data_IF_767057849511
#
_entry.id   IF_767057849511
#
_cell.length_a   1.000
_cell.length_b   1.000
_cell.length_c   1.000
_cell.angle_alpha   90.00
_cell.angle_beta   90.00
_cell.angle_gamma   90.00
#
_symmetry.space_group_name_H-M   'P 1'
#
loop_
_entity.id
_entity.type
_entity.pdbx_description
1 polymer ?
#
# COMPACT_ATOMS: atom_id res chain seq x y z
N UNK A 1 16.64 16.07 8.50
CA UNK A 1 16.96 15.14 9.40
C UNK A 1 16.11 13.51 9.22
N UNK A 2 14.73 13.51 9.00
CA UNK A 2 14.00 13.03 8.63
C UNK A 2 13.65 12.40 6.97
N UNK A 3 14.57 13.11 6.52
CA UNK A 3 15.04 13.24 4.98
C UNK A 3 15.34 11.48 4.21
N UNK A 4 16.01 10.37 5.52
CA UNK A 4 16.56 9.52 5.00
C UNK A 4 15.59 8.38 5.64
N UNK A 5 14.73 8.38 6.30
CA UNK A 5 13.79 7.63 6.33
C UNK A 5 13.05 6.86 4.96
N UNK A 6 12.78 5.58 5.22
CA UNK A 6 11.83 4.97 4.45
C UNK A 6 10.65 4.03 5.14
N UNK A 7 9.74 4.49 4.70
CA UNK A 7 8.10 4.11 5.10
C UNK A 7 7.19 3.53 4.45
N UNK A 8 6.57 2.43 4.45
CA UNK A 8 5.74 1.91 3.58
C UNK A 8 4.44 2.80 3.70
N UNK A 9 3.62 2.86 3.03
CA UNK A 9 2.09 3.65 2.99
C UNK A 9 1.87 2.15 4.49
N UNK A 10 0.29 2.64 4.72
CA UNK A 10 -0.57 2.45 5.70
C UNK A 10 -1.53 0.82 5.22
N UNK A 11 -1.11 -0.25 5.83
CA UNK A 11 -1.94 -1.71 5.02
C UNK A 11 -3.03 -2.13 6.10
N UNK A 12 -3.72 -2.88 5.14
CA UNK A 12 -4.58 -3.70 6.24
C UNK A 12 -3.83 -5.09 6.56
N UNK A 13 -4.35 -5.43 7.82
CA UNK A 13 -4.15 -6.94 8.26
C UNK A 13 -5.13 -7.56 8.42
N UNK A 14 -5.71 -8.81 8.58
CA UNK A 14 -6.96 -9.71 9.21
C UNK A 14 -5.81 -11.27 9.91
N UNK A 15 -6.54 -10.70 11.24
CA UNK A 15 -6.17 -11.72 12.37
C UNK A 15 -4.37 -11.91 12.12
N UNK A 16 -3.48 -13.19 11.33
CA UNK A 16 -2.08 -13.42 11.30
C UNK A 16 -1.38 -13.32 9.95
N UNK A 17 -2.44 -13.04 9.33
CA UNK A 17 -2.27 -12.18 7.44
C UNK A 17 -1.96 -11.26 7.16
N UNK A 18 -1.26 -10.39 6.65
CA UNK A 18 -0.54 -9.23 6.46
C UNK A 18 -0.52 -8.42 5.03
N UNK A 19 -1.44 -7.93 4.49
CA UNK A 19 -1.28 -7.92 3.02
C UNK A 19 -0.81 -6.09 2.40
N UNK A 20 -0.62 -6.45 0.96
CA UNK A 20 0.58 -5.47 0.45
C UNK A 20 -0.65 -4.98 -0.80
N UNK A 21 -0.16 -4.26 -1.53
CA UNK A 21 -1.08 -3.29 -2.95
C UNK A 21 -0.62 -4.60 -3.89
N UNK A 22 -1.83 -4.75 -4.71
CA UNK A 22 -1.64 -5.44 -5.66
C UNK A 22 -0.52 -5.22 -6.50
N UNK A 23 0.57 -6.19 -6.77
CA UNK A 23 1.45 -6.02 -8.19
C UNK A 23 0.89 -5.49 -9.02
N UNK A 24 1.15 -3.81 -9.60
CA UNK A 24 0.61 -3.78 -11.42
C UNK A 24 1.25 -4.38 -12.44
N UNK A 25 1.39 -5.65 -12.71
CA UNK A 25 1.77 -6.65 -13.43
C UNK A 25 1.23 -7.71 -13.18
N UNK A 26 1.22 -8.57 -14.27
CA UNK A 26 0.46 -9.68 -14.30
C UNK A 26 0.79 -10.65 -12.95
N UNK A 27 0.06 -10.96 -12.14
CA UNK A 27 0.28 -12.06 -11.37
C UNK A 27 0.26 -13.27 -11.97
N UNK A 28 0.75 -14.58 -11.35
CA UNK A 28 0.81 -15.73 -11.86
C UNK A 28 -0.09 -16.72 -11.14
N UNK A 29 -1.68 -16.21 -11.82
CA UNK A 29 -3.08 -16.84 -11.79
C UNK A 29 -2.78 -18.37 -12.20
N UNK A 30 -3.07 -18.93 -12.42
CA UNK A 30 -3.43 -20.55 -13.64
C UNK A 30 -4.43 -20.15 -14.71
N UNK A 31 -4.28 -20.85 -16.13
CA UNK A 31 -4.84 -19.91 -17.08
C UNK A 31 -6.25 -19.65 -17.15
N UNK A 32 -6.82 -20.97 -16.86
CA UNK A 32 -8.31 -21.55 -16.18
C UNK A 32 -8.62 -20.15 -15.26
N UNK A 33 -8.41 -20.21 -14.27
CA UNK A 33 -8.57 -18.97 -13.14
C UNK A 33 -9.00 -17.66 -14.13
N UNK A 34 -7.67 -17.18 -15.25
CA UNK A 34 -7.58 -15.94 -15.22
C UNK A 34 -9.16 -15.82 -16.33
N UNK A 35 -9.69 -16.87 -17.01
CA UNK A 35 -10.24 -16.99 -18.66
C UNK A 35 -11.56 -16.88 -17.68
N UNK A 36 -11.93 -17.53 -16.51
CA UNK A 36 -13.16 -17.72 -15.90
C UNK A 36 -13.17 -16.35 -14.95
N UNK A 37 -12.15 -15.94 -14.61
CA UNK A 37 -12.66 -14.85 -13.41
C UNK A 37 -11.87 -13.19 -13.54
N UNK A 38 -11.88 -13.49 -15.24
CA UNK A 38 -11.05 -11.85 -15.17
C UNK A 38 -11.66 -11.12 -14.93
N UNK A 39 -13.10 -10.57 -14.37
CA UNK A 39 -13.44 -9.51 -13.60
C UNK A 39 -13.32 -9.28 -12.33
N UNK A 40 -12.77 -10.80 -11.54
CA UNK A 40 -12.55 -11.03 -10.29
C UNK A 40 -11.15 -10.58 -9.98
N UNK A 41 -10.11 -10.68 -10.67
CA UNK A 41 -8.86 -10.26 -11.13
C UNK A 41 -8.89 -8.55 -11.01
N UNK A 42 -9.26 -7.97 -11.96
CA UNK A 42 -9.55 -6.36 -11.93
C UNK A 42 -9.70 -6.14 -10.50
N UNK A 43 -10.81 -6.82 -9.59
CA UNK A 43 -11.06 -6.14 -8.39
C UNK A 43 -10.09 -7.01 -7.39
N UNK A 44 -8.90 -7.00 -7.68
CA UNK A 44 -8.04 -7.79 -6.69
C UNK A 44 -7.38 -6.05 -6.50
N UNK A 45 -7.06 -5.53 -4.69
CA UNK A 45 -6.53 -4.31 -4.27
C UNK A 45 -5.55 -5.10 -3.75
N UNK A 46 -5.26 -5.87 -2.89
CA UNK A 46 -4.27 -6.14 -1.93
C UNK A 46 -4.42 -7.87 -2.07
N UNK A 47 -2.94 -8.22 -1.92
CA UNK A 47 -2.27 -9.56 -1.85
C UNK A 47 -1.78 -10.03 -0.39
N UNK A 48 -2.26 -11.22 0.06
CA UNK A 48 -1.24 -11.11 1.33
C UNK A 48 0.47 -11.96 0.73
N UNK A 49 0.93 -11.29 1.99
CA UNK A 49 2.22 -12.18 1.64
C UNK A 49 2.29 -13.52 1.53
N UNK A 50 1.60 -14.81 1.79
CA UNK A 50 1.95 -16.00 1.27
C UNK A 50 1.31 -15.90 -0.22
N UNK A 51 0.48 -15.49 -0.99
CA UNK A 51 0.17 -14.89 -2.17
C UNK A 51 1.51 -14.55 -3.08
N UNK A 52 1.89 -13.38 -2.06
CA UNK A 52 3.17 -12.70 -2.84
C UNK A 52 4.23 -14.22 -3.11
N UNK A 53 4.82 -15.00 -1.99
CA UNK A 53 5.66 -15.84 -2.26
C UNK A 53 5.32 -17.09 -3.40
N UNK A 54 4.02 -17.40 -2.92
CA UNK A 54 3.31 -18.07 -4.69
C UNK A 54 3.25 -17.54 -5.57
N UNK A 55 3.28 -16.76 -5.89
CA UNK A 55 3.15 -15.74 -6.64
C UNK A 55 4.58 -15.56 -7.46
N UNK A 56 5.86 -15.59 -6.55
CA UNK A 56 7.37 -15.28 -6.67
C UNK A 56 8.10 -16.72 -7.16
N UNK A 57 7.41 -18.31 -6.79
CA UNK A 57 7.09 -19.30 -7.09
C UNK A 57 7.15 -19.96 -8.37
N UNK A 58 6.03 -18.82 -9.26
CA UNK A 58 5.97 -18.84 -10.09
C UNK A 58 4.15 -19.38 -10.62
N UNK A 59 3.42 -19.86 -9.26
CA UNK A 59 2.22 -20.11 -9.50
C UNK A 59 1.86 -20.35 -8.11
N UNK A 60 0.45 -19.06 -8.13
CA UNK A 60 -0.45 -19.21 -7.08
C UNK A 60 -1.43 -20.84 -7.09
N UNK A 61 -1.60 -21.15 -5.86
CA UNK A 61 -2.67 -22.26 -5.67
C UNK A 61 -4.16 -21.44 -5.55
N UNK A 62 -5.12 -21.86 -6.36
CA UNK A 62 -6.22 -21.38 -6.59
C UNK A 62 -6.94 -23.02 -6.46
N UNK A 63 -8.03 -22.60 -5.08
CA UNK A 63 -8.67 -23.52 -4.80
C UNK A 63 -10.38 -22.98 -5.28
N UNK A 64 -11.00 -23.12 -6.21
CA UNK A 64 -11.77 -23.20 -6.99
C UNK A 64 -13.33 -23.40 -5.43
N UNK A 65 -13.43 -24.17 -4.41
CA UNK A 65 -14.57 -24.01 -3.65
C UNK A 65 -14.16 -23.08 -2.20
N UNK A 66 -13.17 -22.86 -2.28
CA UNK A 66 -13.05 -21.40 -1.25
C UNK A 66 -13.11 -19.81 -2.12
N UNK A 67 -13.64 -19.17 -1.69
CA UNK A 67 -14.02 -18.09 -2.38
C UNK A 67 -12.22 -16.94 -1.88
N UNK A 68 -11.15 -17.13 -2.20
CA UNK A 68 -9.82 -16.56 -1.71
C UNK A 68 -10.31 -15.23 -2.08
N UNK A 69 -10.90 -14.39 -2.76
CA UNK A 69 -11.46 -13.01 -3.11
C UNK A 69 -11.93 -12.01 -2.33
N UNK A 70 -11.74 -12.34 -0.73
CA UNK A 70 -12.67 -11.78 -0.16
C UNK A 70 -12.77 -9.65 -0.30
N UNK A 71 -14.07 -9.17 -1.01
CA UNK A 71 -13.81 -7.62 -1.33
C UNK A 71 -12.29 -7.01 -2.02
N UNK A 72 -11.96 -8.10 -2.29
CA UNK A 72 -10.78 -7.51 -3.26
C UNK A 72 -9.37 -7.60 -2.28
N UNK A 73 -9.48 -8.44 -1.25
CA UNK A 73 -8.15 -8.95 -0.54
C UNK A 73 -8.20 -10.67 -1.15
N UNK A 74 -6.72 -10.76 -2.08
CA UNK A 74 -6.41 -12.25 -2.06
C UNK A 74 -6.15 -12.50 -1.17
N UNK A 75 -6.69 -13.94 -0.62
CA UNK A 75 -5.98 -14.62 0.83
C UNK A 75 -5.28 -16.16 -0.10
N UNK A 76 -4.35 -16.77 0.46
CA UNK A 76 -3.81 -17.93 -0.25
C UNK A 76 -4.28 -19.16 0.07
N UNK A 77 -4.67 -20.23 -0.48
CA UNK A 77 -5.46 -21.09 0.16
C UNK A 77 -5.25 -21.71 1.58
N UNK A 78 -3.92 -21.69 2.19
CA UNK A 78 -3.68 -22.53 3.49
C UNK A 78 -3.95 -21.23 4.09
N UNK A 79 -4.43 -19.85 4.25
CA UNK A 79 -4.59 -19.01 5.28
C UNK A 79 -6.26 -19.15 5.10
N UNK A 80 -7.01 -19.49 4.06
CA UNK A 80 -8.43 -19.73 4.39
C UNK A 80 -8.99 -21.38 4.80
N UNK A 81 -7.92 -22.29 4.87
CA UNK A 81 -8.02 -23.47 5.38
C UNK A 81 -7.91 -22.91 7.12
N UNK A 82 -7.07 -21.96 7.67
CA UNK A 82 -6.90 -21.59 8.87
C UNK A 82 -8.32 -20.40 9.71
N UNK A 83 -8.79 -19.89 8.75
CA UNK A 83 -9.58 -18.99 8.93
C UNK A 83 -10.81 -19.48 8.94
N UNK A 84 -11.02 -20.45 7.72
CA UNK A 84 -12.69 -20.79 7.30
C UNK A 84 -13.08 -19.59 6.17
N UNK A 85 -14.43 -19.83 6.06
CA UNK A 85 -15.24 -18.55 5.11
C UNK A 85 -15.08 -17.47 6.02
N UNK A 86 -14.39 -16.61 5.48
CA UNK A 86 -14.81 -15.06 5.69
C UNK A 86 -16.03 -14.53 5.18
N UNK A 87 -16.63 -14.27 6.39
CA UNK A 87 -18.19 -13.58 5.59
C UNK A 87 -18.11 -12.12 5.84
N UNK A 88 -18.57 -11.30 4.93
CA UNK A 88 -18.77 -9.72 5.06
C UNK A 88 -17.63 -9.16 4.11
N UNK A 89 -17.35 -7.22 4.59
CA UNK A 89 -17.14 -6.91 3.84
C UNK A 89 -15.57 -6.71 4.51
N UNK A 90 -14.58 -7.11 4.54
CA UNK A 90 -13.22 -6.50 5.07
C UNK A 90 -13.29 -4.48 5.34
N UNK A 91 -12.90 -4.12 4.23
CA UNK A 91 -13.13 -3.04 4.04
C UNK A 91 -13.83 -2.50 3.34
N UNK A 92 -14.85 -1.73 3.10
CA UNK A 92 -15.75 -1.07 2.72
C UNK A 92 -15.99 0.72 2.35
N UNK A 93 -16.48 1.21 1.65
CA UNK A 93 -16.27 2.73 1.65
C UNK A 93 -17.37 2.84 0.81
N UNK A 94 -18.02 4.54 1.39
CA UNK A 94 -19.05 4.80 1.18
C UNK A 94 -19.11 6.83 0.94
N UNK A 95 -19.60 7.34 0.58
CA UNK A 95 -19.86 8.36 0.22
C UNK A 95 -20.96 9.38 1.25
N UNK A 96 -20.47 9.95 1.97
CA UNK A 96 -21.38 10.84 2.75
C UNK A 96 -21.65 12.62 2.03
N UNK A 97 -22.48 12.93 1.79
CA UNK A 97 -22.72 14.48 1.95
C UNK A 97 -22.35 15.12 3.06
N UNK A 98 -22.01 16.09 3.08
CA UNK A 98 -22.01 17.17 4.44
C UNK A 98 -21.81 18.69 3.28
N UNK A 99 -22.88 19.22 4.46
CA UNK A 99 -22.80 20.87 4.50
C UNK A 99 -22.16 21.78 5.30
N UNK A 100 -21.22 22.91 4.91
CA UNK A 100 -20.88 23.94 6.20
C UNK A 100 -22.00 25.04 6.36
N UNK A 101 -22.33 25.24 7.31
CA UNK A 101 -23.60 25.88 7.95
C UNK A 101 -22.40 27.09 8.38
N UNK A 102 -22.21 28.05 7.86
CA UNK A 102 -22.12 29.53 8.42
C UNK A 102 -22.71 29.55 9.63
N UNK A 103 -22.30 29.92 10.84
CA UNK A 103 -22.91 29.87 12.20
C UNK A 103 -23.11 31.68 12.20
N UNK A 104 -22.80 32.42 11.29
CA UNK A 104 -23.39 33.83 11.67
C UNK A 104 -24.77 34.00 11.33
N UNK A 105 -25.73 33.96 12.23
CA UNK A 105 -26.66 34.41 12.39
C UNK A 105 -26.94 35.24 13.70
N UNK A 106 -26.46 36.15 14.14
CA UNK A 106 -26.72 37.13 15.56
C UNK A 106 -25.94 38.91 15.05
N UNK A 107 -25.54 39.18 13.99
CA UNK A 107 -25.32 40.54 14.10
C UNK A 107 -25.57 40.93 12.49
N UNK A 108 -27.17 41.28 12.91
CA UNK A 108 -27.66 42.21 11.93
C UNK A 108 -26.94 42.24 10.30
N UNK A 109 -27.05 41.98 8.84
CA UNK A 109 -27.28 42.17 7.93
C UNK A 109 -27.11 40.39 7.11
N UNK A 110 -28.25 40.09 7.07
CA UNK A 110 -28.71 38.25 6.26
C UNK A 110 -28.65 39.02 5.05
N UNK A 111 -27.24 38.74 4.04
CA UNK A 111 -27.57 39.10 2.69
C UNK A 111 -28.04 37.62 2.73
N UNK A 112 -28.75 37.79 1.60
CA UNK A 112 -29.99 36.56 1.42
C UNK A 112 -28.80 35.13 0.58
N UNK A 113 -27.78 35.22 0.87
CA UNK A 113 -26.77 34.21 0.25
C UNK A 113 -26.00 33.59 1.74
N UNK A 114 -26.91 32.79 2.18
CA UNK A 114 -25.85 32.02 3.63
C UNK A 114 -25.15 30.61 2.54
N UNK A 115 -24.13 30.81 1.98
CA UNK A 115 -22.84 30.03 1.56
C UNK A 115 -22.76 28.41 2.29
N UNK A 116 -24.02 27.74 1.66
CA UNK A 116 -23.85 26.23 2.02
C UNK A 116 -23.04 25.69 0.49
N UNK A 117 -21.89 25.40 1.33
CA UNK A 117 -20.60 24.69 0.28
C UNK A 117 -21.23 23.16 0.53
N UNK A 118 -21.86 22.49 -0.18
CA UNK A 118 -21.96 21.05 0.28
C UNK A 118 -20.28 20.59 -0.26
N UNK A 119 -19.65 19.75 0.38
CA UNK A 119 -19.01 18.54 -0.02
C UNK A 119 -19.19 17.27 0.68
N UNK A 120 -18.44 16.16 -0.15
CA UNK A 120 -18.15 14.84 -0.08
C UNK A 120 -17.43 14.56 0.90
N UNK A 121 -17.31 13.71 1.59
CA UNK A 121 -16.01 12.76 2.62
C UNK A 121 -16.42 11.26 1.92
N UNK A 122 -15.00 10.95 1.54
CA UNK A 122 -15.07 9.79 1.70
C UNK A 122 -14.95 8.52 2.93
N UNK A 123 -15.73 8.14 3.34
CA UNK A 123 -15.27 7.37 4.74
C UNK A 123 -15.02 6.33 3.81
N UNK A 124 -14.00 5.39 5.00
CA UNK A 124 -13.64 3.82 5.25
C UNK A 124 -14.17 3.49 5.98
N UNK A 125 -14.65 2.37 6.07
CA UNK A 125 -14.85 1.77 7.47
C UNK A 125 -14.51 -0.15 7.35
N UNK A 126 -14.48 0.25 8.35
CA UNK A 126 -13.59 -1.08 9.01
C UNK A 126 -14.55 -2.36 9.71
N UNK A 127 -15.14 -3.25 8.99
CA UNK A 127 -16.35 -4.23 9.37
C UNK A 127 -16.05 -5.77 10.06
N UNK A 128 -14.55 -5.67 10.82
CA UNK A 128 -14.29 -6.75 11.86
C UNK A 128 -13.07 -6.23 12.64
N UNK A 129 -14.04 -6.64 13.79
CA UNK A 129 -12.60 -6.47 15.15
C UNK A 129 -11.45 -7.44 14.63
N UNK A 130 -11.25 -8.17 13.97
CA UNK A 130 -9.96 -8.75 13.19
C UNK A 130 -9.02 -8.19 12.40
N UNK A 131 -9.60 -7.02 12.06
CA UNK A 131 -8.73 -6.35 11.10
C UNK A 131 -8.00 -5.46 11.78
N UNK A 132 -6.66 -4.67 11.61
CA UNK A 132 -5.57 -4.15 11.92
C UNK A 132 -5.30 -3.65 11.05
N UNK A 133 -4.40 -2.14 10.82
CA UNK A 133 -3.40 -1.67 10.07
C UNK A 133 -2.15 -1.94 10.76
N UNK A 134 -0.85 -1.67 9.60
CA UNK A 134 0.23 -1.64 9.75
C UNK A 134 1.22 -1.40 8.49
N UNK A 135 2.20 -0.70 9.14
CA UNK A 135 3.28 -0.38 8.01
C UNK A 135 4.56 -0.36 8.13
N UNK A 136 5.55 -0.76 7.10
CA UNK A 136 6.64 -0.81 7.34
C UNK A 136 7.34 -0.12 7.46
N UNK A 137 8.77 -0.03 8.37
CA UNK A 137 9.44 1.24 8.92
C UNK A 137 10.77 0.63 8.91
N UNK A 138 11.55 1.46 7.93
CA UNK A 138 13.23 1.35 7.69
C UNK A 138 13.84 2.31 8.10
N UNK A 139 14.47 2.53 9.64
CA UNK A 139 15.03 3.64 10.52
C UNK A 139 16.56 3.51 10.34
N UNK A 140 17.23 2.20 9.36
CA UNK A 140 18.49 2.09 9.70
C UNK A 140 19.43 3.19 9.05
N UNK A 141 18.91 4.41 8.14
CA UNK A 141 19.97 5.39 7.75
C UNK A 141 19.68 6.57 8.99
N UNK A 142 18.73 6.37 9.98
CA UNK A 142 17.94 7.51 10.63
C UNK A 142 19.02 8.27 12.11
N UNK A 143 19.03 9.10 12.15
CA UNK A 143 20.17 9.59 13.23
C UNK A 143 19.82 9.12 14.51
N UNK A 144 20.50 8.48 15.35
CA UNK A 144 20.71 7.93 16.89
C UNK A 144 19.28 8.88 17.93
N UNK A 145 19.41 9.98 17.58
CA UNK A 145 18.60 11.26 18.24
C UNK A 145 17.52 11.24 17.92
N UNK A 146 17.20 11.00 16.48
CA UNK A 146 16.07 10.91 15.90
C UNK A 146 14.81 9.88 16.12
N UNK A 147 15.14 9.17 15.95
CA UNK A 147 14.66 7.24 16.59
C UNK A 147 13.64 7.64 17.82
N UNK A 148 14.00 7.99 19.15
CA UNK A 148 13.06 8.14 19.87
C UNK A 148 11.96 9.16 19.86
N UNK A 149 12.11 10.05 19.40
CA UNK A 149 11.14 11.32 18.61
C UNK A 149 9.79 10.45 17.42
N UNK A 150 10.49 10.03 16.70
CA UNK A 150 9.95 9.10 15.51
C UNK A 150 8.67 7.98 16.55
N UNK A 151 9.50 7.39 17.51
CA UNK A 151 8.46 5.97 18.07
C UNK A 151 7.86 6.68 18.86
N UNK A 152 7.69 8.23 19.59
CA UNK A 152 7.29 8.60 20.23
C UNK A 152 6.05 9.54 19.19
N UNK A 153 6.35 9.72 18.38
CA UNK A 153 5.27 10.31 17.41
C UNK A 153 3.94 9.36 16.77
N UNK A 154 4.59 8.01 16.34
CA UNK A 154 3.95 6.71 16.19
C UNK A 154 3.08 6.37 17.54
N UNK A 155 3.38 6.68 18.58
CA UNK A 155 2.91 6.17 19.74
C UNK A 155 1.93 7.38 20.23
N UNK A 156 1.97 8.83 19.65
CA UNK A 156 1.01 9.24 19.77
C UNK A 156 -0.59 8.93 19.07
N UNK A 157 -0.41 8.50 18.04
CA UNK A 157 -1.07 7.87 16.51
C UNK A 157 -3.10 7.52 17.10
N UNK A 158 -2.43 6.27 18.80
CA UNK A 158 -3.88 6.28 18.63
C UNK A 158 -4.57 7.41 19.48
N UNK A 159 -4.02 8.75 19.97
CA UNK A 159 -4.50 9.76 20.58
C UNK A 159 -5.36 10.44 19.76
N UNK A 160 -4.45 10.82 18.83
CA UNK A 160 -3.99 11.98 17.62
C UNK A 160 -5.52 11.16 16.26
N UNK A 161 -5.47 9.81 16.20
CA UNK A 161 -5.87 9.79 14.65
C UNK A 161 -5.29 10.06 13.74
N UNK A 162 -5.77 9.42 12.73
CA UNK A 162 -5.22 9.34 11.18
C UNK A 162 -6.26 9.69 10.33
N UNK A 163 -6.02 10.92 9.62
CA UNK A 163 -6.95 11.25 8.64
C UNK A 163 -7.91 12.34 8.91
N UNK A 164 -8.66 12.86 8.39
CA UNK A 164 -9.85 13.72 7.96
C UNK A 164 -10.58 13.31 9.43
N UNK A 165 -11.70 14.68 9.85
CA UNK A 165 -12.59 14.47 10.47
C UNK A 165 -12.39 13.09 12.10
N UNK A 166 -11.10 13.85 11.83
CA UNK A 166 -10.73 13.30 13.65
C UNK A 166 -11.72 13.68 14.75
N UNK A 167 -12.05 14.96 14.56
CA UNK A 167 -12.48 15.34 15.65
C UNK A 167 -14.33 14.73 15.61
N UNK A 168 -15.01 14.01 14.94
CA UNK A 168 -16.06 13.34 15.45
C UNK A 168 -15.50 11.47 15.38
N UNK A 169 -14.58 11.38 15.60
CA UNK A 169 -14.24 10.01 16.45
C UNK A 169 -13.98 9.24 14.92
N UNK A 170 -13.64 9.62 13.98
CA UNK A 170 -13.18 8.82 12.52
C UNK A 170 -11.43 9.04 12.56
N UNK A 171 -10.92 7.73 12.23
CA UNK A 171 -9.48 6.99 12.04
C UNK A 171 -8.68 7.18 13.49
N UNK A 172 -9.69 7.00 14.60
CA UNK A 172 -9.09 6.66 16.14
C UNK A 172 -8.47 5.27 16.19
N UNK A 173 -7.70 4.93 17.00
CA UNK A 173 -7.04 3.71 17.03
C UNK A 173 -6.87 3.40 18.48
N UNK A 174 -7.15 2.38 19.32
CA UNK A 174 -7.33 1.87 20.76
C UNK A 174 -5.89 1.80 20.94
N UNK A 175 -4.92 1.04 19.93
CA UNK A 175 -3.52 1.02 20.42
C UNK A 175 -2.77 0.95 19.16
N UNK A 176 -1.22 1.25 19.38
CA UNK A 176 -0.19 1.36 18.23
C UNK A 176 1.17 -0.10 18.95
N UNK A 177 1.34 -0.96 18.21
CA UNK A 177 2.47 -1.46 18.85
C UNK A 177 4.10 -1.11 17.89
N UNK A 178 4.71 -0.81 18.13
CA UNK A 178 6.40 -0.93 17.35
C UNK A 178 6.95 -2.35 17.70
N UNK A 179 6.78 -3.26 16.49
CA UNK A 179 7.61 -4.00 16.18
C UNK A 179 9.09 -4.70 15.41
N UNK A 180 9.93 -4.60 16.41
CA UNK A 180 11.68 -4.96 15.92
C UNK A 180 11.64 -5.36 14.84
N UNK A 181 11.06 -6.78 14.65
CA UNK A 181 10.81 -7.66 13.27
C UNK A 181 9.73 -8.11 13.41
N UNK A 182 8.97 -8.62 12.06
CA UNK A 182 7.49 -9.32 11.92
C UNK A 182 7.86 -10.70 11.30
N UNK A 183 7.53 -11.25 11.48
CA UNK A 183 7.97 -12.71 11.63
C UNK A 183 7.35 -12.86 9.88
N UNK A 184 6.42 -12.41 9.44
CA UNK A 184 5.81 -13.02 8.39
C UNK A 184 6.97 -12.32 6.99
N UNK A 185 7.62 -11.07 7.99
CA UNK A 185 8.48 -10.38 6.62
C UNK A 185 10.19 -11.08 6.54
N UNK A 186 10.26 -11.87 7.57
CA UNK A 186 11.44 -12.20 7.77
C UNK A 186 11.23 -13.27 7.44
N UNK A 187 10.47 -14.22 7.48
CA UNK A 187 10.18 -15.31 6.29
C UNK A 187 10.23 -14.99 4.80
N UNK A 188 9.57 -13.84 4.67
CA UNK A 188 9.33 -13.43 3.30
C UNK A 188 10.84 -12.92 2.93
N UNK A 189 11.90 -12.64 3.23
CA UNK A 189 12.54 -12.22 3.25
C UNK A 189 14.17 -13.44 3.41
N UNK A 190 13.76 -14.16 3.84
CA UNK A 190 14.70 -15.65 3.55
C UNK A 190 14.09 -16.60 2.58
N UNK A 191 12.76 -16.74 2.29
CA UNK A 191 12.22 -17.10 1.06
C UNK A 191 12.97 -16.67 -0.41
N UNK A 192 13.26 -15.30 -0.49
CA UNK A 192 13.76 -14.74 -1.58
C UNK A 192 15.32 -14.71 -1.26
N UNK A 193 15.91 -15.02 -0.30
CA UNK A 193 17.10 -15.20 -0.27
C UNK A 193 17.88 -16.96 -0.80
N UNK A 194 16.93 -17.90 -0.21
CA UNK A 194 16.93 -19.03 -0.86
C UNK A 194 16.44 -19.25 -2.51
N UNK A 195 15.46 -18.53 -3.05
CA UNK A 195 15.38 -18.87 -4.11
C UNK A 195 16.47 -17.72 -5.14
N UNK A 196 17.35 -17.05 -4.39
CA UNK A 196 18.58 -16.25 -5.02
C UNK A 196 19.12 -17.70 -4.39
N UNK A 197 19.95 -18.23 -3.74
CA UNK A 197 20.99 -18.97 -3.85
C UNK A 197 20.71 -20.64 -5.34
N UNK A 198 19.73 -20.29 -5.51
CA UNK A 198 19.06 -21.70 -6.31
C UNK A 198 19.69 -21.62 -7.90
N UNK A 199 19.70 -19.96 -8.35
CA UNK A 199 19.15 -19.47 -9.43
C UNK A 199 20.57 -18.74 -9.98
N UNK A 200 21.03 -18.46 -10.85
CA UNK A 200 22.11 -18.17 -11.43
C UNK A 200 21.63 -16.40 -12.40
N UNK A 201 20.30 -16.41 -12.81
CA UNK A 201 19.34 -15.38 -13.21
C UNK A 201 19.12 -14.16 -12.79
N UNK A 202 19.89 -13.98 -11.46
CA UNK A 202 19.36 -13.13 -10.45
C UNK A 202 18.73 -11.37 -11.59
N UNK A 203 19.70 -11.12 -12.43
CA UNK A 203 19.27 -10.00 -13.34
C UNK A 203 18.00 -9.65 -13.29
N UNK A 204 17.16 -10.54 -13.36
CA UNK A 204 15.68 -10.40 -13.60
C UNK A 204 14.40 -9.61 -11.73
N UNK A 205 15.35 -10.09 -10.89
CA UNK A 205 15.28 -9.08 -10.12
C UNK A 205 13.94 -7.99 -9.77
N UNK A 206 12.77 -7.96 -9.62
CA UNK A 206 11.95 -6.59 -10.26
C UNK A 206 11.84 -5.89 -8.43
N UNK A 207 11.30 -5.16 -8.21
CA UNK A 207 10.99 -4.44 -6.91
C UNK A 207 9.20 -4.08 -7.06
N UNK A 208 8.74 -4.35 -5.93
CA UNK A 208 7.21 -3.43 -5.74
C UNK A 208 7.48 -2.67 -5.00
N UNK A 209 6.87 -1.17 -4.93
CA UNK A 209 6.53 -0.09 -4.34
C UNK A 209 5.36 -0.32 -3.58
N UNK A 210 5.62 -0.44 -1.86
CA UNK A 210 5.24 -0.17 -0.98
C UNK A 210 5.04 1.23 -0.11
N UNK A 211 5.43 2.23 -1.05
CA UNK A 211 5.15 3.51 -1.27
C UNK A 211 4.58 4.34 -2.03
N UNK A 212 3.94 4.99 -1.77
CA UNK A 212 3.75 6.54 -3.05
C UNK A 212 5.22 6.93 -2.90
N UNK A 213 5.67 7.07 -4.20
CA UNK A 213 7.06 7.38 -4.44
C UNK A 213 6.93 8.80 -5.74
N UNK A 214 7.61 9.62 -5.91
CA UNK A 214 8.26 10.82 -6.47
C UNK A 214 9.63 10.51 -6.48
N UNK A 215 10.09 10.08 -8.01
CA UNK A 215 11.84 10.00 -8.40
C UNK A 215 12.16 11.59 -8.33
N UNK A 216 13.19 11.72 -8.33
CA UNK A 216 14.21 12.62 -8.05
C UNK A 216 14.64 12.88 -9.55
N UNK A 217 14.65 12.26 -10.34
CA UNK A 217 15.09 12.89 -11.93
C UNK A 217 14.39 11.60 -12.65
N UNK A 218 15.03 12.07 -13.92
CA UNK A 218 14.86 11.48 -15.11
C UNK A 218 15.29 9.73 -15.11
N UNK A 219 16.19 9.67 -14.08
CA UNK A 219 16.95 8.44 -14.38
C UNK A 219 16.34 7.10 -13.26
N UNK A 220 15.77 7.91 -11.66
CA UNK A 220 14.85 7.04 -11.29
C UNK A 220 13.77 6.68 -11.52
N UNK A 221 12.82 7.64 -12.86
CA UNK A 221 11.74 7.64 -13.73
C UNK A 221 12.32 6.38 -14.54
N UNK A 222 13.11 6.79 -14.90
CA UNK A 222 13.68 5.61 -16.24
C UNK A 222 13.54 4.14 -15.63
N UNK A 223 13.38 3.65 -14.34
CA UNK A 223 13.48 2.62 -13.51
C UNK A 223 12.48 2.00 -13.33
N UNK A 224 11.12 2.61 -13.60
CA UNK A 224 10.00 2.00 -13.56
C UNK A 224 9.83 0.88 -14.31
N UNK A 225 8.81 -0.10 -14.49
CA UNK A 225 8.58 -0.83 -15.00
C UNK A 225 6.99 -0.52 -15.29
N UNK A 226 5.90 -0.68 -14.72
CA UNK A 226 5.03 -0.57 -14.55
C UNK A 226 4.17 0.05 -13.34
N UNK A 227 3.40 0.94 -13.66
CA UNK A 227 3.16 2.15 -12.07
C UNK A 227 1.75 2.71 -12.80
N UNK A 228 0.73 2.82 -12.07
CA UNK A 228 -0.04 4.23 -12.09
C UNK A 228 0.33 5.35 -11.75
N UNK A 229 0.08 6.72 -12.48
CA UNK A 229 0.23 8.14 -11.55
C UNK A 229 -1.14 8.56 -10.47
N UNK A 230 -0.78 9.01 -9.60
CA UNK A 230 -2.09 9.76 -8.51
C UNK A 230 -1.54 10.97 -8.39
N UNK A 231 -2.20 12.03 -8.33
CA UNK A 231 -2.31 13.45 -8.01
C UNK A 231 -2.24 13.47 -6.33
N UNK A 232 -0.94 13.75 -5.71
CA UNK A 232 -1.02 14.40 -4.45
C UNK A 232 -1.67 15.97 -4.13
N UNK A 233 -2.11 16.36 -3.22
CA UNK A 233 -2.60 17.78 -2.71
C UNK A 233 -3.20 17.53 -1.71
N UNK A 234 -3.90 18.36 -1.17
CA UNK A 234 -5.24 18.96 -0.25
C UNK A 234 -4.52 20.03 0.60
N UNK A 235 -4.87 19.92 1.50
CA UNK A 235 -4.81 21.07 2.68
C UNK A 235 -4.03 21.26 3.56
N UNK A 236 -2.91 22.58 4.69
CA UNK A 236 -2.63 22.23 5.89
C UNK A 236 -3.37 22.25 6.55
N UNK A 237 -3.42 20.99 7.72
CA UNK A 237 -3.89 21.06 9.04
C UNK A 237 -2.66 21.46 9.98
N UNK A 238 -3.12 22.79 10.43
CA UNK A 238 -2.37 23.40 11.01
C UNK A 238 -2.59 24.68 11.88
N UNK A 239 -2.93 25.12 13.31
CA UNK A 239 -3.07 26.18 13.46
C UNK A 239 -2.62 27.59 12.91
N UNK A 240 -3.78 28.43 12.36
CA UNK A 240 -2.72 29.36 11.55
C UNK A 240 -3.16 29.56 10.34
N UNK A 241 -3.16 28.25 10.11
CA UNK A 241 -2.65 27.98 8.41
C UNK A 241 -3.74 27.05 7.72
N UNK A 242 -4.90 27.18 8.13
CA UNK A 242 -6.20 25.98 7.95
C UNK A 242 -6.49 26.34 6.61
N UNK A 243 -6.98 25.46 5.82
CA UNK A 243 -7.83 26.32 4.50
C UNK A 243 -6.33 26.29 3.65
N UNK A 244 -5.38 26.48 3.45
CA UNK A 244 -4.48 26.81 2.94
C UNK A 244 -4.08 25.27 1.83
N UNK A 245 -4.25 25.57 0.45
CA UNK A 245 -3.84 24.20 -0.40
C UNK A 245 -2.67 24.18 -0.59
N UNK A 246 -2.04 22.96 -0.47
CA UNK A 246 -0.46 22.59 -0.41
C UNK A 246 -0.18 22.45 -2.37
N UNK A 247 1.15 22.51 -2.58
CA UNK A 247 1.30 22.52 -3.83
C UNK A 247 1.14 20.83 -4.77
N UNK A 248 -0.09 21.05 -5.61
CA UNK A 248 -0.09 19.47 -5.94
C UNK A 248 0.97 19.09 -6.91
N UNK A 249 1.44 17.07 -6.76
CA UNK A 249 2.71 16.97 -7.21
C UNK A 249 2.39 15.76 -7.89
N UNK A 250 2.60 14.97 -8.99
CA UNK A 250 2.47 13.83 -9.66
C UNK A 250 3.15 12.73 -8.55
N UNK A 251 3.06 11.49 -8.01
CA UNK A 251 3.35 10.37 -7.66
C UNK A 251 2.94 9.19 -8.38
N UNK A 252 3.92 8.62 -8.17
CA UNK A 252 3.77 6.90 -8.29
C UNK A 252 2.99 6.43 -7.09
N UNK A 253 1.97 5.39 -7.45
CA UNK A 253 1.36 4.71 -6.51
C UNK A 253 2.05 3.36 -6.28
N UNK A 254 2.00 3.17 -4.85
CA UNK A 254 1.71 1.51 -4.02
C UNK A 254 1.65 0.56 -5.46
N UNK A 255 2.04 -0.58 -5.07
CA UNK A 255 1.92 -1.29 -6.17
C UNK A 255 2.60 -1.68 -7.31
N UNK A 256 3.35 -0.15 -7.79
CA UNK A 256 3.85 0.10 -8.82
C UNK A 256 5.44 -1.03 -9.03
N UNK A 257 6.21 -1.62 -10.04
CA UNK A 257 6.98 -2.02 -10.33
C UNK A 257 8.20 -1.22 -11.13
N UNK A 258 9.42 -1.88 -10.48
CA UNK A 258 10.73 -1.19 -10.79
C UNK A 258 11.68 -2.41 -11.23
N UNK A 259 12.64 -2.15 -11.73
CA UNK A 259 13.77 -2.83 -12.34
C UNK A 259 15.23 -2.82 -11.16
N UNK A 260 14.90 -1.81 -10.24
CA UNK A 260 15.93 -1.79 -9.30
C UNK A 260 15.18 -0.64 -8.13
N UNK A 261 15.89 -0.59 -7.08
CA UNK A 261 15.52 0.23 -6.14
C UNK A 261 15.77 1.63 -6.38
N UNK A 262 15.13 2.36 -5.77
CA UNK A 262 15.29 4.20 -6.33
C UNK A 262 15.44 4.78 -4.85
N UNK A 263 15.73 6.14 -4.76
CA UNK A 263 15.94 6.51 -3.43
C UNK A 263 14.36 7.36 -3.43
N UNK A 264 13.70 7.73 -3.95
CA UNK A 264 13.04 9.07 -4.53
C UNK A 264 13.05 9.88 -3.53
N UNK A 265 12.17 10.93 -3.25
CA UNK A 265 11.98 11.95 -3.05
C UNK A 265 11.06 12.91 -2.41
N UNK A 266 11.46 14.05 -1.61
CA UNK A 266 10.75 14.40 0.08
C UNK A 266 10.63 16.14 -0.46
N UNK A 267 9.44 16.51 -1.13
CA UNK A 267 9.21 17.91 -1.84
C UNK A 267 8.77 18.51 -1.09
N UNK A 268 9.19 20.43 -0.90
CA UNK A 268 8.61 20.96 -0.44
C UNK A 268 7.32 21.67 -1.53
N UNK A 269 6.27 21.64 -0.74
CA UNK A 269 4.78 21.91 -1.17
C UNK A 269 4.74 22.94 -0.26
N UNK A 270 5.11 23.94 0.17
CA UNK A 270 4.32 25.05 1.48
C UNK A 270 3.60 25.67 0.46
N UNK A 271 2.01 26.42 0.82
CA UNK A 271 1.88 27.38 0.19
C UNK A 271 2.25 28.76 0.81
N UNK A 272 2.68 29.01 1.43
CA UNK A 272 3.36 30.06 2.30
C UNK A 272 4.65 29.86 2.52
N UNK A 273 5.63 30.99 2.89
CA UNK A 273 7.19 30.74 2.71
C UNK A 273 7.55 30.46 3.95
N UNK A 274 6.63 30.76 5.30
CA UNK A 274 7.07 30.38 6.99
C UNK A 274 6.97 29.43 7.64
N UNK A 275 5.81 28.69 6.89
CA UNK A 275 5.74 27.06 7.08
C UNK A 275 6.34 26.27 6.26
N UNK A 276 7.08 25.60 6.31
CA UNK A 276 7.30 24.12 5.86
C UNK A 276 6.67 23.26 5.91
N UNK A 277 5.90 22.67 4.69
CA UNK A 277 5.34 21.63 4.76
C UNK A 277 5.85 20.42 3.51
N UNK A 278 5.96 19.08 3.73
CA UNK A 278 6.53 18.14 2.88
C UNK A 278 5.90 17.45 2.43
N UNK A 279 6.15 16.99 0.94
CA UNK A 279 4.82 15.82 0.32
C UNK A 279 6.30 14.59 0.55
N UNK A 280 6.00 13.41 1.16
CA UNK A 280 6.95 12.43 0.95
C UNK A 280 6.80 11.66 -0.10
N UNK A 281 7.80 10.78 -0.16
CA UNK A 281 7.56 10.65 -1.37
C UNK A 281 9.08 9.49 -1.63
N UNK A 282 9.48 9.27 -0.47
CA UNK A 282 10.70 7.71 -1.04
C UNK A 282 10.50 6.97 -0.85
N UNK A 283 10.89 5.63 -1.71
CA UNK A 283 11.53 4.90 -2.06
C UNK A 283 10.99 3.28 -1.32
N UNK A 284 9.88 2.75 -0.44
CA UNK A 284 10.34 1.81 -0.13
C UNK A 284 9.81 0.53 -0.73
N UNK A 285 10.74 -0.37 -1.56
CA UNK A 285 10.39 -1.46 -2.03
C UNK A 285 10.52 -3.08 -1.23
N UNK A 286 10.20 -3.45 -1.82
CA UNK A 286 10.66 -5.70 -1.30
C UNK A 286 10.87 -5.57 -2.77
N UNK A 287 11.44 -7.13 -3.17
CA UNK A 287 11.72 -7.86 -4.00
C UNK A 287 10.48 -8.44 -4.81
N UNK A 288 10.62 -8.32 -5.98
CA UNK A 288 9.57 -9.34 -6.78
C UNK A 288 9.90 -9.94 -7.93
N UNK A 289 9.16 -11.56 -7.62
CA UNK A 289 9.85 -11.91 -8.61
C UNK A 289 8.24 -12.48 -9.80
N UNK A 290 8.90 -12.34 -11.29
CA UNK A 290 7.67 -12.62 -11.79
C UNK A 290 7.24 -13.82 -12.44
N UNK A 291 7.95 -14.45 -12.15
CA UNK A 291 7.92 -16.65 -12.10
C UNK A 291 7.46 -17.08 -13.71
N UNK A 292 8.06 -15.73 -14.50
CA UNK A 292 7.89 -16.20 -15.59
C UNK A 292 9.16 -16.85 -16.16
N UNK A 293 10.20 -17.03 -15.62
CA UNK A 293 11.54 -18.21 -15.45
C UNK A 293 11.17 -19.63 -15.14
N UNK A 294 10.31 -19.86 -14.79
CA UNK A 294 9.73 -21.18 -14.42
C UNK A 294 8.85 -21.95 -15.38
N UNK A 295 8.06 -21.07 -16.40
CA UNK A 295 7.63 -21.85 -17.49
C UNK A 295 7.91 -22.14 -18.57
N UNK A 296 9.08 -21.42 -18.95
CA UNK A 296 10.42 -21.90 -19.55
C UNK A 296 11.21 -23.43 -19.72
N UNK A 297 11.12 -23.32 -18.46
CA UNK A 297 12.21 -24.48 -17.79
C UNK A 297 11.36 -26.33 -18.31
N UNK A 298 10.08 -26.04 -18.00
CA UNK A 298 9.18 -27.03 -18.22
C UNK A 298 9.05 -27.38 -19.40
N UNK A 299 9.10 -26.59 -20.48
CA UNK A 299 9.06 -26.75 -21.83
C UNK A 299 10.32 -27.31 -22.86
N UNK A 300 11.24 -27.03 -21.79
CA UNK A 300 12.60 -27.75 -22.25
C UNK A 300 13.02 -29.21 -21.55
N UNK A 301 12.20 -29.62 -20.68
CA UNK A 301 12.38 -30.36 -20.51
C UNK A 301 11.41 -31.69 -20.57
N UNK A 302 10.22 -31.76 -21.58
CA UNK A 302 9.25 -32.13 -22.05
C UNK A 302 9.61 -32.62 -23.48
N UNK A 303 10.52 -31.88 -23.97
CA UNK A 303 10.43 -31.56 -25.75
C UNK A 303 11.88 -32.87 -25.95
N UNK A 304 12.81 -33.34 -24.87
CA UNK A 304 14.00 -33.93 -24.95
C UNK A 304 13.67 -35.69 -24.84
N UNK A 305 12.35 -36.15 -24.64
CA UNK A 305 12.14 -37.53 -25.21
C UNK A 305 11.82 -38.24 -26.37
N UNK A 306 11.74 -37.73 -27.31
CA UNK A 306 11.05 -38.57 -28.43
C UNK A 306 12.16 -37.91 -29.78
N UNK A 307 13.47 -38.95 -29.67
CA UNK A 307 14.04 -38.87 -30.59
C UNK A 307 15.32 -39.71 -29.94
N UNK A 308 15.09 -40.88 -30.12
CA UNK A 308 15.85 -41.83 -30.42
C UNK A 308 14.94 -43.32 -30.41
N UNK A 309 14.64 -43.55 -31.55
CA UNK A 309 14.50 -44.94 -32.19
C UNK A 309 14.06 -45.21 -33.24
#
# INVERSE_FOLDING_TARGET
KLLTIKISSLYPGYKDTYFIPRPLIKINLPKQVIDENRKIIKKIKFISFEVLKENNKGSIEFDKEKDQLVNGFLFSSSELKKYGKIDGDLIFADLEDKVILSRLSDTAEATSEGNFAPYSVYYFYVDSNDLFFYFLLDDSSLQEDIKPKLESAIRLIPDEGLGGERSTGSGLFESVSILESADFYESYKRDIQEYKGTTNDFKKEKFIALSTVIPKDDDEFGKVISYLLVKRGGYVYQPGYLGHKKRDVYAITDGSIFYEEIEGNVIDVSPVLETKVYQFGRFFGIPFLDGEGQYNNDKQSSEGKDETS
#
